data_IF_671527835569
#
_entry.id   IF_671527835569
#
_cell.length_a   1.000
_cell.length_b   1.000
_cell.length_c   1.000
_cell.angle_alpha   90.00
_cell.angle_beta   90.00
_cell.angle_gamma   90.00
#
_symmetry.space_group_name_H-M   'P 1'
#
loop_
_entity.id
_entity.type
_entity.pdbx_description
1 polymer ?
#
# COMPACT_ATOMS: atom_id res chain seq x y z
N UNK A 1 14.04 9.25 25.43
CA UNK A 1 13.93 8.79 24.11
C UNK A 1 12.43 8.29 23.70
N UNK A 2 11.89 9.32 22.88
CA UNK A 2 10.16 9.56 22.65
C UNK A 2 9.94 7.72 21.92
N UNK A 3 8.61 7.10 22.43
CA UNK A 3 8.35 5.59 22.24
C UNK A 3 8.59 5.57 20.27
N UNK A 4 7.89 6.80 19.43
CA UNK A 4 7.74 6.57 18.03
C UNK A 4 9.33 6.49 17.53
N UNK A 5 10.34 7.64 18.40
CA UNK A 5 11.61 7.25 17.80
C UNK A 5 12.12 6.18 17.87
N UNK A 6 11.79 5.37 19.14
CA UNK A 6 12.68 4.18 19.65
C UNK A 6 11.99 3.14 18.09
N UNK A 7 10.72 3.45 17.95
CA UNK A 7 10.07 2.45 17.15
C UNK A 7 10.60 2.61 15.80
N UNK A 8 10.63 3.72 15.00
CA UNK A 8 11.39 4.12 14.24
C UNK A 8 12.83 3.42 14.01
N UNK A 9 13.97 3.58 15.29
CA UNK A 9 15.12 2.62 15.48
C UNK A 9 14.97 1.30 15.19
N UNK A 10 13.76 0.75 15.36
CA UNK A 10 13.69 -0.39 15.50
C UNK A 10 13.40 -0.97 13.80
N UNK A 11 13.19 -0.02 13.14
CA UNK A 11 12.66 -0.22 12.01
C UNK A 11 14.26 0.02 11.12
N UNK A 12 14.20 1.08 11.26
CA UNK A 12 15.99 1.85 10.39
C UNK A 12 16.87 0.90 10.44
N UNK A 13 16.96 -0.33 11.94
CA UNK A 13 17.99 -1.01 12.09
C UNK A 13 17.59 -2.41 11.51
N UNK A 14 16.05 -2.70 11.30
CA UNK A 14 16.32 -3.66 10.55
C UNK A 14 16.24 -3.71 8.85
N UNK A 15 15.98 -2.74 8.54
CA UNK A 15 16.66 -2.43 6.98
C UNK A 15 17.65 -2.53 6.58
N UNK A 16 18.73 -1.96 7.41
CA UNK A 16 19.91 -1.92 7.53
C UNK A 16 20.41 -3.31 7.51
N UNK A 17 20.14 -4.06 8.25
CA UNK A 17 20.75 -5.37 8.39
C UNK A 17 20.17 -6.11 7.37
N UNK A 18 19.10 -6.12 7.03
CA UNK A 18 18.30 -7.35 5.84
C UNK A 18 18.79 -6.55 4.39
N UNK A 19 19.15 -5.39 4.31
CA UNK A 19 19.13 -4.93 2.73
C UNK A 19 20.95 -5.01 2.74
N UNK A 20 21.47 -5.04 4.04
CA UNK A 20 22.75 -5.32 3.93
C UNK A 20 23.13 -6.75 3.81
N UNK A 21 21.87 -7.63 4.16
CA UNK A 21 22.70 -9.38 4.72
C UNK A 21 22.79 -9.66 3.19
N UNK A 22 23.67 -10.94 3.02
CA UNK A 22 24.24 -12.02 2.43
C UNK A 22 22.67 -12.49 2.24
N UNK A 23 22.08 -13.38 0.92
CA UNK A 23 20.98 -13.93 1.14
C UNK A 23 21.13 -14.92 2.12
N UNK A 24 21.71 -16.02 2.57
CA UNK A 24 22.08 -16.68 3.56
C UNK A 24 21.78 -16.82 5.00
N UNK A 25 21.65 -14.85 4.81
CA UNK A 25 21.45 -14.28 6.21
C UNK A 25 20.06 -14.01 6.90
N UNK A 26 19.64 -13.65 5.64
CA UNK A 26 18.34 -13.00 5.26
C UNK A 26 17.44 -13.51 7.22
N UNK A 27 16.97 -15.44 6.59
CA UNK A 27 16.14 -15.43 8.04
C UNK A 27 16.87 -15.03 9.39
N UNK A 28 17.97 -15.52 9.75
CA UNK A 28 18.49 -14.93 10.99
C UNK A 28 18.39 -13.33 11.12
N UNK A 29 18.40 -12.26 10.59
CA UNK A 29 18.23 -11.00 10.59
C UNK A 29 16.69 -11.09 10.71
N UNK A 30 15.54 -11.16 10.24
CA UNK A 30 14.13 -11.49 10.82
C UNK A 30 14.01 -12.68 12.37
N UNK A 31 14.30 -13.21 11.94
CA UNK A 31 14.58 -13.90 13.50
C UNK A 31 14.50 -13.21 14.99
N UNK A 32 16.20 -11.79 14.34
CA UNK A 32 16.74 -11.43 15.70
C UNK A 32 15.49 -10.23 15.53
N UNK A 33 15.05 -9.58 14.39
CA UNK A 33 14.56 -8.59 14.81
C UNK A 33 12.77 -8.97 14.97
N UNK A 34 12.26 -9.82 14.74
CA UNK A 34 10.73 -9.97 15.56
C UNK A 34 10.61 -10.82 16.45
N UNK A 35 9.53 -10.50 16.99
CA UNK A 35 8.90 -11.40 18.29
C UNK A 35 8.65 -13.15 17.64
N UNK A 36 8.19 -13.93 18.68
CA UNK A 36 8.35 -15.07 18.34
C UNK A 36 6.89 -15.33 17.60
N UNK A 37 5.96 -14.75 17.64
CA UNK A 37 4.71 -14.97 17.22
C UNK A 37 4.27 -13.97 16.40
N UNK A 38 5.43 -13.41 15.40
CA UNK A 38 5.50 -12.52 14.23
C UNK A 38 4.26 -13.01 13.25
N UNK A 39 3.58 -11.88 12.68
CA UNK A 39 2.58 -12.27 12.14
C UNK A 39 2.86 -11.25 10.70
N UNK A 40 3.37 -11.48 9.45
CA UNK A 40 3.06 -10.85 8.04
C UNK A 40 1.76 -11.02 7.56
N UNK A 41 1.13 -10.10 6.92
CA UNK A 41 0.24 -9.83 6.19
C UNK A 41 0.87 -9.51 4.72
N UNK A 42 0.51 -9.97 3.65
CA UNK A 42 0.90 -9.78 2.47
C UNK A 42 -0.15 -9.64 1.19
N UNK A 43 0.32 -9.13 0.51
CA UNK A 43 -0.34 -9.03 -0.91
C UNK A 43 -1.12 -9.95 -1.30
N UNK A 44 -2.18 -10.72 -1.97
CA UNK A 44 -2.34 -12.08 -3.16
C UNK A 44 -0.77 -11.93 -4.01
N UNK A 45 -0.02 -13.24 -3.91
CA UNK A 45 -0.37 -14.75 -3.45
C UNK A 45 -0.27 -14.99 -2.18
N UNK A 46 0.55 -14.24 -1.54
CA UNK A 46 1.87 -14.47 -0.21
C UNK A 46 0.49 -14.53 1.04
N UNK A 47 -0.77 -13.69 1.26
CA UNK A 47 -1.47 -13.58 2.41
C UNK A 47 -1.13 -13.57 3.85
N UNK A 48 -1.79 -14.00 4.78
CA UNK A 48 -0.84 -14.13 6.38
C UNK A 48 0.06 -15.37 6.24
N UNK A 49 0.65 -14.89 6.66
CA UNK A 49 2.34 -15.96 7.26
C UNK A 49 3.14 -15.75 8.53
N UNK A 50 2.81 -16.70 9.37
CA UNK A 50 3.14 -17.02 10.49
C UNK A 50 4.56 -16.98 10.94
N UNK A 51 5.38 -16.50 11.67
CA UNK A 51 6.71 -16.39 12.17
C UNK A 51 8.08 -15.64 10.97
N UNK A 52 9.08 -15.62 11.36
CA UNK A 52 9.79 -15.02 10.56
C UNK A 52 10.56 -15.65 9.99
N UNK A 53 10.93 -16.98 10.45
CA UNK A 53 11.55 -17.88 8.77
C UNK A 53 10.61 -18.38 7.93
N UNK A 54 9.17 -18.63 7.93
CA UNK A 54 8.41 -18.38 7.06
C UNK A 54 8.47 -17.03 6.12
N UNK A 55 8.11 -16.40 6.73
CA UNK A 55 8.64 -14.99 6.24
C UNK A 55 9.67 -14.70 5.06
N UNK A 56 10.72 -15.14 5.73
CA UNK A 56 12.26 -15.21 5.01
C UNK A 56 12.00 -16.40 3.69
N UNK A 57 11.65 -17.51 3.99
CA UNK A 57 11.70 -18.31 3.09
C UNK A 57 10.52 -18.19 1.64
N UNK A 58 9.03 -17.36 2.02
CA UNK A 58 8.30 -17.74 1.37
C UNK A 58 8.44 -16.32 0.30
N UNK A 59 9.31 -15.21 0.69
CA UNK A 59 8.50 -13.65 0.53
C UNK A 59 10.51 -13.64 -0.07
N UNK A 60 11.09 -13.33 1.22
CA UNK A 60 12.40 -12.14 0.95
C UNK A 60 13.31 -12.94 0.10
N UNK A 61 13.67 -14.04 0.00
CA UNK A 61 14.29 -15.41 -0.52
C UNK A 61 14.29 -15.36 -2.16
N UNK A 62 12.87 -15.76 -2.27
CA UNK A 62 12.36 -15.30 -3.33
C UNK A 62 12.59 -14.28 -4.20
N UNK A 63 12.23 -13.13 -3.80
CA UNK A 63 12.39 -11.90 -4.38
C UNK A 63 14.05 -11.39 -4.74
N UNK A 64 14.87 -11.77 -3.45
CA UNK A 64 16.49 -11.69 -3.35
C UNK A 64 16.76 -12.25 -4.31
N UNK A 65 16.29 -13.91 -4.41
CA UNK A 65 16.65 -14.25 -5.51
C UNK A 65 16.37 -13.41 -7.15
N UNK A 66 15.10 -12.97 -7.09
CA UNK A 66 14.86 -12.76 -8.61
C UNK A 66 15.06 -10.99 -8.74
N UNK A 67 15.16 -10.37 -7.95
CA UNK A 67 16.33 -8.89 -7.89
C UNK A 67 17.15 -8.69 -7.48
N UNK A 68 17.99 -9.29 -8.24
CA UNK A 68 19.40 -9.16 -8.17
C UNK A 68 19.57 -7.56 -7.30
N UNK A 69 21.01 -7.36 -6.76
CA UNK A 69 21.30 -5.98 -6.53
C UNK A 69 20.33 -4.97 -5.83
N UNK A 70 19.26 -5.71 -5.22
CA UNK A 70 18.30 -5.02 -4.77
C UNK A 70 18.41 -3.32 -3.47
N UNK A 71 17.92 -2.61 -4.02
CA UNK A 71 18.00 -1.65 -2.73
C UNK A 71 16.69 -0.77 -2.79
N UNK A 72 16.58 -0.09 -1.59
CA UNK A 72 15.13 0.09 -1.14
C UNK A 72 15.40 1.45 -1.16
N UNK A 73 14.56 2.17 -1.99
CA UNK A 73 14.26 3.49 -2.11
C UNK A 73 12.87 3.70 -1.14
N UNK A 74 13.34 4.49 -0.40
CA UNK A 74 11.98 5.05 0.68
C UNK A 74 11.94 6.25 0.32
N UNK A 75 10.49 6.49 -0.04
CA UNK A 75 9.89 7.84 -0.26
C UNK A 75 9.32 8.73 0.78
N UNK A 76 8.35 7.69 1.82
CA UNK A 76 7.94 8.37 3.11
C UNK A 76 7.89 7.44 4.06
N UNK A 77 8.31 7.53 5.30
CA UNK A 77 8.68 7.35 7.14
C UNK A 77 8.02 7.90 7.33
N UNK A 78 7.34 7.26 8.60
CA UNK A 78 6.72 8.02 9.41
C UNK A 78 6.41 6.54 10.94
N UNK A 79 5.88 7.25 12.25
CA UNK A 79 5.52 6.06 13.17
C UNK A 79 4.08 7.29 13.91
N UNK A 80 3.61 6.47 14.34
CA UNK A 80 2.62 7.10 14.94
C UNK A 80 1.57 5.66 15.56
N UNK A 81 0.84 6.44 16.97
CA UNK A 81 0.31 5.27 17.77
C UNK A 81 -1.16 5.41 16.88
N UNK A 82 -1.97 4.24 17.22
CA UNK A 82 -3.13 3.67 16.45
C UNK A 82 -4.21 4.21 17.17
N UNK A 83 -4.83 4.77 16.13
CA UNK A 83 -6.27 5.38 16.87
C UNK A 83 -7.09 3.95 16.95
N UNK A 84 -7.20 3.09 15.92
CA UNK A 84 -7.49 1.97 16.06
C UNK A 84 -7.95 1.23 17.37
N UNK A 85 -7.34 1.34 18.15
CA UNK A 85 -6.98 0.47 19.20
C UNK A 85 -7.23 1.27 20.68
N UNK A 86 -7.58 2.68 20.55
CA UNK A 86 -7.33 3.48 21.22
C UNK A 86 -5.92 4.06 21.31
N UNK A 87 -5.00 4.41 20.37
CA UNK A 87 -3.70 5.32 20.69
C UNK A 87 -2.84 3.77 21.62
N UNK A 88 -3.28 2.59 21.62
CA UNK A 88 -2.19 1.94 23.04
C UNK A 88 -0.60 1.39 21.25
N UNK A 89 -1.30 0.81 20.79
CA UNK A 89 -0.33 0.35 19.82
C UNK A 89 0.80 1.50 19.45
N UNK A 90 2.10 1.05 18.85
CA UNK A 90 2.70 2.06 17.89
C UNK A 90 2.98 1.51 16.84
N UNK A 91 2.99 2.21 15.53
CA UNK A 91 3.27 1.69 14.07
C UNK A 91 4.30 2.28 13.89
N UNK A 92 5.11 1.86 12.69
CA UNK A 92 5.68 2.25 11.94
C UNK A 92 5.70 2.26 10.42
N UNK A 93 5.28 3.04 9.82
CA UNK A 93 5.14 3.53 8.07
C UNK A 93 5.79 3.22 7.54
N UNK A 94 5.86 2.82 6.32
CA UNK A 94 7.68 2.83 5.20
C UNK A 94 6.85 2.62 3.83
N UNK A 95 7.12 3.36 3.11
CA UNK A 95 6.63 3.19 1.33
C UNK A 95 8.08 3.71 0.28
N UNK A 96 7.84 3.48 -0.32
CA UNK A 96 8.59 3.59 -1.46
C UNK A 96 8.81 2.37 -2.71
N UNK A 97 9.93 1.93 -3.24
CA UNK A 97 10.14 0.93 -4.37
C UNK A 97 11.38 0.67 -4.02
N UNK A 98 11.32 -0.84 -3.23
CA UNK A 98 12.72 -1.88 -4.28
C UNK A 98 13.29 -2.14 -5.61
N UNK A 99 13.99 -1.54 -5.70
CA UNK A 99 14.56 -1.40 -7.09
C UNK A 99 15.34 -2.54 -7.27
N UNK A 100 15.88 -2.95 -8.14
CA UNK A 100 17.07 -4.21 -8.50
C UNK A 100 17.11 -4.53 -10.19
N UNK A 101 17.74 -5.24 -10.09
CA UNK A 101 17.95 -6.47 -11.69
C UNK A 101 17.07 -7.32 -11.95
N UNK A 102 15.94 -7.64 -12.61
CA UNK A 102 15.16 -9.12 -12.67
C UNK A 102 15.97 -9.62 -13.50
N UNK A 103 16.73 -10.84 -13.02
CA UNK A 103 17.43 -11.33 -13.15
C UNK A 103 16.88 -12.81 -13.53
N UNK A 104 16.11 -13.29 -12.34
CA UNK A 104 15.03 -14.48 -12.28
C UNK A 104 13.94 -14.25 -11.85
N UNK A 105 13.14 -15.48 -12.59
CA UNK A 105 11.56 -15.03 -12.71
C UNK A 105 10.73 -15.15 -10.84
N UNK A 106 9.76 -14.20 -10.29
CA UNK A 106 9.06 -14.32 -9.15
C UNK A 106 8.16 -14.40 -9.80
N UNK A 107 7.30 -15.47 -8.80
CA UNK A 107 5.46 -15.65 -9.26
C UNK A 107 5.57 -15.84 -10.47
N UNK A 108 5.93 -16.66 -11.34
CA UNK A 108 5.76 -16.66 -12.56
C UNK A 108 6.43 -15.48 -13.67
N UNK A 109 5.99 -14.53 -13.66
CA UNK A 109 6.72 -13.01 -14.19
C UNK A 109 8.36 -13.59 -14.55
N UNK A 110 8.78 -13.82 -16.29
CA UNK A 110 9.61 -13.78 -17.07
C UNK A 110 10.77 -12.68 -16.56
N UNK A 111 12.03 -12.91 -16.62
CA UNK A 111 13.07 -11.68 -16.03
C UNK A 111 12.98 -11.22 -17.61
N UNK A 112 13.40 -9.65 -16.51
CA UNK A 112 13.82 -8.88 -18.25
C UNK A 112 15.11 -8.61 -18.07
N UNK A 113 16.39 -8.87 -17.22
CA UNK A 113 17.46 -8.64 -17.31
C UNK A 113 17.51 -7.04 -17.11
N UNK A 114 16.72 -6.47 -16.70
CA UNK A 114 16.53 -4.79 -16.93
C UNK A 114 16.42 -4.02 -15.18
N UNK A 115 16.69 -3.45 -14.99
CA UNK A 115 16.26 -2.03 -14.25
C UNK A 115 14.85 -2.43 -13.67
N UNK A 116 14.63 -3.02 -12.71
CA UNK A 116 12.96 -2.97 -12.33
C UNK A 116 12.77 -2.74 -10.96
N UNK A 117 11.28 -1.36 -10.59
CA UNK A 117 10.78 -0.97 -9.31
C UNK A 117 9.53 -1.90 -9.03
N UNK A 118 9.61 -2.37 -7.88
CA UNK A 118 8.67 -3.40 -7.31
C UNK A 118 8.68 -1.61 -6.09
N UNK A 119 6.82 -1.19 -6.23
CA UNK A 119 6.52 -0.07 -5.52
C UNK A 119 6.11 -1.02 -4.25
N UNK A 120 6.23 -0.83 -2.66
CA UNK A 120 5.39 -1.37 -1.60
C UNK A 120 5.64 0.02 -0.59
N UNK A 121 4.49 -0.51 0.24
CA UNK A 121 4.17 0.13 1.41
C UNK A 121 4.18 -1.08 2.68
N UNK A 122 4.14 -0.59 3.54
CA UNK A 122 4.48 -1.51 4.87
C UNK A 122 3.88 -0.70 6.03
N UNK A 123 3.23 -1.46 7.00
CA UNK A 123 2.33 -1.09 8.68
C UNK A 123 4.05 -1.77 9.38
N UNK A 124 4.41 -1.51 10.22
CA UNK A 124 5.05 -2.38 11.03
C UNK A 124 4.59 -2.03 12.49
N UNK A 125 4.33 -3.17 13.50
CA UNK A 125 4.20 -2.70 14.81
C UNK A 125 5.29 -3.31 15.58
N UNK A 126 5.33 -2.41 16.35
CA UNK A 126 6.75 -2.00 16.89
C UNK A 126 6.21 -2.79 18.68
N UNK A 127 6.59 -3.93 19.28
CA UNK A 127 6.37 -4.03 20.90
C UNK A 127 7.63 -4.69 21.27
N UNK A 128 7.97 -4.29 22.66
CA UNK A 128 9.31 -4.67 23.31
C UNK A 128 11.06 -4.27 22.71
N UNK A 129 10.76 -3.47 21.44
CA UNK A 129 11.76 -2.88 20.91
C UNK A 129 12.04 -4.50 19.58
N UNK A 130 10.89 -4.81 19.04
CA UNK A 130 10.93 -5.99 18.19
C UNK A 130 9.50 -5.86 17.43
N UNK A 131 9.75 -6.59 16.27
CA UNK A 131 8.53 -6.71 15.47
C UNK A 131 7.49 -7.55 15.59
N UNK A 132 6.11 -7.47 15.87
CA UNK A 132 5.55 -8.25 16.47
C UNK A 132 4.02 -8.36 15.21
N UNK A 133 4.02 -7.25 14.21
CA UNK A 133 2.92 -6.97 12.78
C UNK A 133 4.04 -6.91 12.10
N UNK A 134 3.76 -6.91 10.81
CA UNK A 134 3.73 -6.29 9.67
C UNK A 134 2.58 -6.34 8.63
N UNK A 135 2.26 -5.25 8.20
CA UNK A 135 1.62 -5.40 7.24
C UNK A 135 1.90 -5.09 5.44
N UNK A 136 2.45 -5.34 4.59
CA UNK A 136 3.01 -5.26 3.65
C UNK A 136 2.58 -5.49 2.03
N UNK A 137 2.11 -4.28 1.56
CA UNK A 137 1.74 -3.81 0.02
C UNK A 137 2.37 -3.85 -1.19
N UNK A 138 2.41 -4.70 -2.17
CA UNK A 138 3.18 -4.57 -3.03
C UNK A 138 2.26 -4.51 -4.64
N UNK A 139 2.65 -3.94 -5.39
CA UNK A 139 2.33 -3.64 -6.72
C UNK A 139 2.93 -4.81 -7.43
N UNK A 140 2.58 -5.91 -7.81
CA UNK A 140 2.80 -6.83 -8.37
C UNK A 140 2.50 -7.06 -9.83
N UNK A 141 1.40 -6.28 -10.39
CA UNK A 141 1.00 -6.20 -11.50
C UNK A 141 1.95 -4.63 -12.36
N UNK A 142 1.86 -4.04 -11.43
CA UNK A 142 3.31 -3.07 -12.37
C UNK A 142 4.88 -3.84 -12.26
N UNK A 143 4.88 -4.67 -11.71
CA UNK A 143 6.32 -5.29 -12.05
C UNK A 143 5.71 -6.64 -13.14
N UNK A 144 4.87 -6.87 -13.74
CA UNK A 144 4.20 -7.77 -14.74
C UNK A 144 4.41 -6.79 -16.05
N UNK A 145 3.86 -4.79 -15.79
CA UNK A 145 4.03 -3.99 -16.61
C UNK A 145 5.30 -4.22 -17.38
N UNK A 146 6.08 -3.96 -16.18
CA UNK A 146 7.74 -3.94 -16.30
C UNK A 146 7.87 -4.88 -17.36
N UNK A 147 7.41 -6.05 -17.25
CA UNK A 147 8.18 -6.95 -18.06
C UNK A 147 7.65 -7.50 -19.20
N UNK A 148 6.51 -6.50 -19.62
CA UNK A 148 6.11 -6.81 -20.76
C UNK A 148 4.60 -7.31 -20.96
N UNK A 149 4.15 -7.24 -19.51
CA UNK A 149 2.61 -8.07 -19.49
C UNK A 149 1.83 -7.39 -19.51
N UNK A 150 0.30 -7.66 -19.59
CA UNK A 150 -0.50 -6.92 -19.31
C UNK A 150 -1.55 -7.49 -18.69
N UNK A 151 -1.60 -7.49 -17.69
CA UNK A 151 -2.24 -7.99 -16.04
C UNK A 151 -4.05 -7.91 -16.62
N UNK A 152 -4.00 -6.56 -16.83
CA UNK A 152 -5.40 -5.91 -16.72
C UNK A 152 -6.00 -5.44 -18.10
N UNK A 153 -7.78 -4.93 -18.31
CA UNK A 153 -7.63 -4.48 -19.41
C UNK A 153 -7.18 -3.09 -19.23
N UNK A 154 -7.10 -2.12 -20.72
CA UNK A 154 -7.00 -0.62 -20.20
C UNK A 154 -7.30 0.03 -19.31
N UNK A 155 -6.44 1.27 -18.48
CA UNK A 155 -6.33 1.65 -17.34
C UNK A 155 -6.92 2.86 -17.63
N UNK A 156 -7.71 3.55 -16.77
CA UNK A 156 -8.44 4.97 -16.72
C UNK A 156 -7.73 6.07 -16.76
N UNK A 157 -6.59 5.82 -15.88
CA UNK A 157 -5.90 6.57 -15.59
C UNK A 157 -4.35 6.57 -15.84
N UNK A 158 -3.51 7.55 -15.39
CA UNK A 158 -1.80 7.29 -16.03
C UNK A 158 -0.85 6.30 -15.76
N UNK A 159 -0.71 5.19 -16.42
CA UNK A 159 0.10 4.32 -15.87
C UNK A 159 1.65 4.93 -15.72
N UNK A 160 2.37 5.11 -14.55
CA UNK A 160 3.75 5.43 -13.96
C UNK A 160 4.51 4.68 -13.07
N UNK A 161 5.73 4.94 -13.12
CA UNK A 161 6.66 5.05 -11.78
C UNK A 161 6.10 5.55 -11.19
N UNK A 162 5.53 6.26 -9.61
CA UNK A 162 5.25 6.85 -8.80
C UNK A 162 5.98 7.71 -7.99
N UNK A 163 6.71 8.58 -8.08
CA UNK A 163 7.42 9.79 -7.18
C UNK A 163 7.07 9.66 -5.63
N UNK A 164 8.01 9.85 -4.88
CA UNK A 164 8.16 10.08 -3.80
C UNK A 164 7.32 11.35 -3.45
N UNK A 165 7.02 12.04 -2.26
CA UNK A 165 6.30 13.44 -2.00
C UNK A 165 6.88 14.51 -2.70
N UNK A 166 5.79 15.51 -3.26
CA UNK A 166 6.58 16.47 -3.93
C UNK A 166 7.71 17.21 -3.27
N UNK A 167 7.07 17.53 -2.03
CA UNK A 167 8.31 18.37 -1.16
C UNK A 167 9.24 17.43 -0.43
N UNK A 168 9.64 16.70 -0.74
CA UNK A 168 10.84 15.58 -0.37
C UNK A 168 11.12 15.51 0.89
N UNK A 169 10.44 15.65 1.87
CA UNK A 169 10.08 15.69 3.39
C UNK A 169 8.92 14.80 3.79
N UNK A 170 8.92 13.39 3.16
CA UNK A 170 8.47 12.07 3.61
C UNK A 170 9.49 11.77 4.36
N UNK A 171 10.16 11.85 4.71
CA UNK A 171 10.95 10.58 5.37
C UNK A 171 11.58 11.73 6.96
N UNK A 172 10.49 11.77 7.85
CA UNK A 172 10.28 11.52 8.89
C UNK A 172 10.74 10.63 10.36
N UNK A 173 12.58 11.37 10.01
CA UNK A 173 13.49 11.12 11.42
C UNK A 173 13.50 11.51 12.54
N UNK A 174 13.17 12.63 12.59
CA UNK A 174 13.27 13.67 13.93
C UNK A 174 11.65 13.56 14.70
N UNK A 175 11.79 13.95 15.57
CA UNK A 175 10.19 14.13 16.57
C UNK A 175 9.53 15.14 15.52
N UNK A 176 8.53 14.99 15.95
CA UNK A 176 7.36 16.13 14.94
C UNK A 176 6.54 16.74 15.93
N UNK A 177 5.95 17.66 15.55
CA UNK A 177 4.58 18.57 16.64
C UNK A 177 3.87 17.63 16.30
N UNK A 178 3.20 17.03 17.61
CA UNK A 178 2.14 16.42 17.55
C UNK A 178 0.58 17.71 17.39
N UNK A 179 0.97 18.63 17.60
CA UNK A 179 -0.29 19.29 16.76
C UNK A 179 -0.29 18.89 15.67
N UNK A 180 1.03 19.10 14.44
CA UNK A 180 0.30 19.08 13.54
C UNK A 180 -0.35 17.15 12.86
N UNK A 181 0.72 16.66 14.18
CA UNK A 181 0.58 15.73 13.83
C UNK A 181 -1.14 14.82 14.05
N UNK A 182 -1.56 15.40 14.92
CA UNK A 182 -3.45 15.69 15.24
C UNK A 182 -3.88 15.94 14.20
N UNK A 183 -3.70 17.49 13.64
CA UNK A 183 -4.47 17.88 12.53
C UNK A 183 -4.53 17.20 11.44
N UNK A 184 -3.27 16.28 10.78
CA UNK A 184 -3.16 15.39 9.84
C UNK A 184 -4.27 14.87 10.15
N UNK A 185 -4.37 13.45 11.57
CA UNK A 185 -5.16 12.61 12.05
C UNK A 185 -6.60 13.25 11.59
N UNK A 186 -6.77 13.85 12.36
CA UNK A 186 -7.94 14.66 12.30
C UNK A 186 -8.77 14.87 10.73
N UNK A 187 -7.99 15.21 10.07
CA UNK A 187 -8.43 15.86 8.56
C UNK A 187 -8.60 14.73 7.49
N UNK A 188 -7.77 13.17 7.73
CA UNK A 188 -7.72 11.97 7.31
C UNK A 188 -9.44 11.21 7.86
N UNK A 189 -9.38 11.63 9.12
CA UNK A 189 -11.15 11.07 9.60
C UNK A 189 -11.87 11.72 9.19
N UNK A 190 -12.25 12.85 8.49
CA UNK A 190 -12.97 13.70 8.12
C UNK A 190 -13.06 13.58 6.58
N UNK A 191 -11.94 13.31 5.85
CA UNK A 191 -12.75 12.70 5.06
C UNK A 191 -12.98 11.10 4.66
N UNK A 192 -12.22 10.49 5.76
CA UNK A 192 -12.90 8.74 5.39
C UNK A 192 -14.68 9.01 6.10
N UNK A 193 -14.95 10.03 6.65
CA UNK A 193 -16.24 10.07 7.35
C UNK A 193 -17.18 10.33 6.31
N UNK A 194 -16.63 11.35 5.34
CA UNK A 194 -17.48 12.25 4.39
C UNK A 194 -17.65 11.13 2.99
N UNK A 195 -16.37 10.60 2.37
CA UNK A 195 -16.26 9.26 1.31
C UNK A 195 -17.02 7.91 1.80
N UNK A 196 -16.73 7.87 2.94
CA UNK A 196 -16.66 5.93 3.33
C UNK A 196 -17.67 5.36 2.97
N UNK A 197 -19.32 6.27 2.59
CA UNK A 197 -20.64 5.35 2.58
C UNK A 197 -20.97 5.84 0.95
N UNK A 198 -20.42 6.94 0.42
CA UNK A 198 -21.19 8.02 -0.52
C UNK A 198 -22.45 7.96 -0.10
N UNK A 199 -22.80 8.41 1.21
CA UNK A 199 -24.16 9.04 1.47
C UNK A 199 -24.20 10.54 1.45
N UNK A 200 -23.26 11.72 1.46
CA UNK A 200 -23.20 12.45 2.17
C UNK A 200 -23.84 13.45 1.38
N UNK A 201 -24.29 13.00 0.21
CA UNK A 201 -25.59 13.80 -0.77
C UNK A 201 -24.94 15.10 -0.92
N UNK A 202 -23.78 15.57 -1.41
CA UNK A 202 -23.03 16.27 -2.07
C UNK A 202 -22.62 15.55 -3.23
N UNK A 203 -22.52 16.48 -4.12
CA UNK A 203 -21.66 16.43 -6.14
C UNK A 203 -20.46 15.83 -5.40
N UNK A 204 -19.86 14.75 -6.14
CA UNK A 204 -18.61 14.41 -6.26
C UNK A 204 -17.27 15.15 -6.02
N UNK A 205 -17.30 16.01 -6.92
CA UNK A 205 -16.29 17.14 -6.87
C UNK A 205 -16.20 18.04 -5.67
N UNK A 206 -17.68 18.19 -5.09
CA UNK A 206 -17.42 19.77 -3.86
C UNK A 206 -17.44 18.30 -2.57
N UNK A 207 -17.89 17.19 -2.48
CA UNK A 207 -18.02 16.74 -1.70
C UNK A 207 -16.25 16.00 -1.12
N UNK A 208 -15.11 16.22 -2.30
CA UNK A 208 -13.87 15.87 -2.39
C UNK A 208 -13.38 17.08 -1.87
N UNK A 209 -13.78 18.33 -2.38
CA UNK A 209 -13.32 19.77 -2.11
C UNK A 209 -13.28 19.98 -0.66
N UNK A 210 -13.99 18.89 0.23
CA UNK A 210 -14.11 19.48 1.65
C UNK A 210 -12.91 19.05 2.06
N UNK A 211 -12.19 18.28 2.12
CA UNK A 211 -10.72 17.68 2.34
C UNK A 211 -9.78 17.46 1.16
N UNK A 212 -9.91 17.79 0.33
CA UNK A 212 -8.71 17.55 -0.51
C UNK A 212 -8.38 19.18 -1.45
N UNK A 213 -7.52 19.19 -1.51
CA UNK A 213 -6.46 20.42 -2.47
C UNK A 213 -7.17 20.14 -3.49
N UNK A 214 -7.74 21.17 -4.40
CA UNK A 214 -8.00 21.19 -5.83
C UNK A 214 -7.21 20.42 -6.84
N UNK A 215 -6.40 20.98 -6.76
CA UNK A 215 -4.97 20.16 -7.50
C UNK A 215 -4.28 18.85 -6.73
N UNK A 216 -4.82 17.98 -6.10
CA UNK A 216 -4.42 16.84 -5.28
C UNK A 216 -4.20 15.90 -6.53
N UNK A 217 -3.27 14.70 -6.14
CA UNK A 217 -2.35 13.70 -6.78
C UNK A 217 -2.80 12.37 -5.63
N UNK A 218 -3.26 11.76 -6.66
CA UNK A 218 -3.88 10.31 -6.24
C UNK A 218 -3.25 9.09 -7.24
N UNK A 219 -1.72 8.57 -6.48
CA UNK A 219 -0.93 7.56 -7.12
C UNK A 219 -1.53 6.47 -6.77
N UNK A 220 -2.25 6.06 -7.87
CA UNK A 220 -3.30 4.84 -7.93
C UNK A 220 -2.35 3.72 -8.52
N UNK A 221 -2.82 2.21 -7.98
CA UNK A 221 -1.97 1.19 -8.55
C UNK A 221 -2.25 0.78 -10.21
N UNK A 222 -1.07 0.07 -11.02
CA UNK A 222 -1.67 -0.76 -11.27
C UNK A 222 -3.25 -1.56 -12.06
N UNK A 223 -3.39 -1.07 -13.17
CA UNK A 223 -5.09 -1.60 -13.22
C UNK A 223 -5.99 -0.17 -13.74
N UNK A 224 -5.61 0.35 -12.50
CA UNK A 224 -6.39 1.93 -12.41
C UNK A 224 -5.39 3.22 -12.93
N UNK A 225 -4.28 3.65 -12.65
CA UNK A 225 -3.38 4.54 -13.02
C UNK A 225 -3.57 5.78 -11.90
N UNK A 226 -2.39 6.73 -12.31
CA UNK A 226 -2.77 7.84 -11.02
C UNK A 226 -3.54 8.94 -11.59
N UNK A 227 -4.09 10.00 -11.11
CA UNK A 227 -4.77 10.92 -11.37
C UNK A 227 -4.41 12.26 -10.87
N UNK A 228 -4.63 13.47 -11.62
CA UNK A 228 -4.31 14.59 -10.71
C UNK A 228 -5.42 15.77 -10.81
N UNK A 229 -5.74 16.58 -10.32
CA UNK A 229 -6.80 17.39 -9.78
C UNK A 229 -8.02 16.77 -9.14
N UNK A 230 -9.04 17.17 -8.62
CA UNK A 230 -9.93 16.72 -8.28
C UNK A 230 -11.37 16.34 -9.37
N UNK A 231 -11.15 17.34 -10.57
CA UNK A 231 -11.79 16.94 -11.76
C UNK A 231 -11.69 15.57 -12.11
N UNK A 232 -10.28 15.27 -12.35
CA UNK A 232 -9.79 14.11 -13.08
C UNK A 232 -9.57 12.94 -12.35
N UNK A 233 -9.62 13.36 -10.88
CA UNK A 233 -9.92 12.10 -9.81
C UNK A 233 -10.99 11.76 -9.97
N UNK A 234 -12.01 12.59 -10.10
CA UNK A 234 -13.46 12.28 -10.31
C UNK A 234 -13.73 11.04 -11.28
N UNK A 235 -13.52 11.61 -12.58
CA UNK A 235 -14.06 11.41 -13.85
C UNK A 235 -13.01 9.94 -14.22
N UNK A 236 -11.57 9.52 -13.45
CA UNK A 236 -11.06 8.46 -14.10
C UNK A 236 -11.07 7.28 -12.64
N UNK A 237 -11.28 7.72 -11.52
CA UNK A 237 -10.79 6.71 -10.66
C UNK A 237 -12.63 6.83 -9.87
N UNK A 238 -13.00 7.56 -8.76
CA UNK A 238 -13.82 7.14 -7.98
C UNK A 238 -14.80 7.60 -8.90
N UNK A 239 -15.59 8.22 -9.44
CA UNK A 239 -16.80 8.00 -10.28
C UNK A 239 -17.11 6.76 -10.89
N UNK A 240 -15.61 6.06 -11.75
CA UNK A 240 -16.25 4.67 -12.04
C UNK A 240 -15.72 3.63 -11.30
N UNK A 241 -14.96 3.59 -10.01
CA UNK A 241 -14.94 3.04 -8.51
C UNK A 241 -16.73 3.10 -8.25
N UNK A 242 -17.70 4.16 -8.00
CA UNK A 242 -18.97 4.03 -7.50
C UNK A 242 -19.83 3.44 -8.61
N UNK A 243 -19.74 3.53 -9.68
CA UNK A 243 -20.36 3.24 -10.75
C UNK A 243 -20.67 1.27 -11.00
N UNK A 244 -19.08 0.97 -11.15
CA UNK A 244 -19.00 -0.35 -10.74
C UNK A 244 -18.84 -1.06 -9.44
N UNK A 245 -19.45 -0.23 -8.48
CA UNK A 245 -19.64 -1.20 -6.90
C UNK A 245 -20.93 -1.25 -6.36
N UNK A 246 -21.49 -1.45 -5.78
CA UNK A 246 -22.86 -1.44 -4.90
C UNK A 246 -22.42 -2.01 -3.36
N UNK A 247 -23.24 -2.19 -3.02
CA UNK A 247 -23.35 -2.60 -1.35
C UNK A 247 -21.72 -2.48 -0.23
N UNK A 248 -21.24 -0.95 -0.73
CA UNK A 248 -19.94 -0.47 -0.05
C UNK A 248 -20.36 -0.96 1.54
N UNK A 249 -19.60 -1.56 2.39
CA UNK A 249 -19.47 -1.96 4.23
C UNK A 249 -18.72 -0.60 4.07
N UNK A 250 -19.39 -0.65 5.48
CA UNK A 250 -18.32 0.35 6.91
C UNK A 250 -16.48 -0.01 6.36
N UNK A 251 -15.71 0.83 6.93
CA UNK A 251 -14.52 0.96 6.98
C UNK A 251 -14.08 -0.31 8.15
N UNK A 252 -13.23 -1.30 7.57
CA UNK A 252 -12.94 -2.20 9.32
C UNK A 252 -11.23 -2.03 9.07
N UNK A 253 -10.25 -0.61 9.19
CA UNK A 253 -9.44 -0.35 9.13
C UNK A 253 -8.87 -1.32 10.52
N UNK A 254 -7.51 -1.82 10.41
CA UNK A 254 -6.79 -2.31 11.46
C UNK A 254 -5.71 -1.26 12.39
N UNK A 255 -5.81 -0.22 11.58
CA UNK A 255 -4.32 0.80 12.06
C UNK A 255 -4.60 1.95 11.10
N UNK A 256 -5.07 3.46 12.03
CA UNK A 256 -5.42 4.76 11.47
C UNK A 256 -3.91 5.33 11.95
N UNK A 257 -3.08 6.00 11.59
CA UNK A 257 -1.70 6.96 12.20
C UNK A 257 -0.91 8.38 11.55
N UNK A 258 -0.71 8.77 12.03
CA UNK A 258 -0.13 10.70 11.62
C UNK A 258 0.94 10.56 12.46
N UNK A 259 2.14 11.61 11.77
CA UNK A 259 2.72 12.06 12.50
C UNK A 259 3.45 13.73 11.51
N UNK A 260 3.25 14.16 11.96
CA UNK A 260 3.86 15.64 11.42
C UNK A 260 2.14 16.09 10.03
N UNK A 261 3.16 15.92 8.73
CA UNK A 261 2.05 15.89 7.34
C UNK A 261 1.69 15.22 6.90
N UNK A 262 2.29 13.57 7.44
CA UNK A 262 1.71 12.54 6.62
C UNK A 262 0.99 11.34 7.64
N UNK A 263 0.06 11.35 6.75
CA UNK A 263 -0.73 9.88 8.15
C UNK A 263 -1.33 8.76 6.79
N UNK A 264 -1.49 7.72 7.49
CA UNK A 264 -2.53 6.90 6.64
C UNK A 264 -2.77 5.86 7.42
N UNK A 265 -3.16 4.77 6.81
CA UNK A 265 -4.06 3.42 6.62
C UNK A 265 -3.90 2.38 6.77
N UNK A 266 -4.50 1.17 7.14
CA UNK A 266 -4.64 0.14 6.09
C UNK A 266 -5.60 -0.96 6.84
N UNK A 267 -6.48 -1.58 6.39
CA UNK A 267 -7.52 -2.51 6.37
C UNK A 267 -6.82 -4.04 6.02
N UNK A 268 -7.63 -5.21 6.55
CA UNK A 268 -7.61 -6.59 6.27
C UNK A 268 -8.99 -7.21 6.57
N UNK A 269 -9.85 -7.11 5.87
CA UNK A 269 -9.80 -6.10 4.34
C UNK A 269 -10.76 -4.24 5.27
N UNK A 270 -10.09 -3.71 4.26
CA UNK A 270 -10.61 -2.45 4.62
C UNK A 270 -12.11 -2.27 4.49
N UNK A 271 -12.70 -2.63 3.33
CA UNK A 271 -14.55 -2.73 3.03
C UNK A 271 -14.63 -4.08 1.79
N UNK A 272 -16.01 -4.50 2.20
CA UNK A 272 -16.23 -5.13 1.18
C UNK A 272 -17.25 -4.48 0.03
N UNK A 273 -17.13 -4.65 -1.16
CA UNK A 273 -18.42 -4.13 -1.88
C UNK A 273 -18.17 -5.13 -3.15
N UNK A 274 -19.66 -5.15 -3.89
CA UNK A 274 -20.39 -6.17 -4.64
C UNK A 274 -19.69 -5.55 -6.40
N UNK A 275 -19.70 -5.91 -7.18
CA UNK A 275 -18.95 -5.49 -8.52
C UNK A 275 -20.28 -5.43 -9.43
N UNK A 276 -20.57 -4.25 -9.87
CA UNK A 276 -22.13 -4.45 -10.91
C UNK A 276 -21.71 -4.44 -12.30
N UNK A 277 -20.18 -4.28 -12.53
CA UNK A 277 -19.80 -4.50 -14.06
C UNK A 277 -19.15 -2.76 -14.23
N UNK A 278 -18.37 -3.01 -14.91
CA UNK A 278 -17.84 -1.81 -15.49
C UNK A 278 -16.45 -1.25 -15.07
N UNK A 279 -16.38 -2.04 -13.65
CA UNK A 279 -14.99 -1.23 -13.25
C UNK A 279 -14.05 -2.15 -14.04
N UNK A 280 -12.69 -1.48 -14.20
CA UNK A 280 -11.23 -1.78 -15.08
C UNK A 280 -11.86 -2.42 -16.58
N UNK A 281 -13.10 -2.25 -16.70
CA UNK A 281 -13.42 -2.87 -17.83
C UNK A 281 -14.26 -4.41 -17.95
N UNK A 282 -14.45 -5.04 -16.18
CA UNK A 282 -14.76 -6.46 -16.12
C UNK A 282 -15.98 -6.23 -15.75
N UNK A 283 -16.83 -7.58 -15.88
CA UNK A 283 -17.73 -7.81 -15.76
C UNK A 283 -18.52 -7.85 -14.50
N UNK A 284 -19.95 -7.75 -14.01
CA UNK A 284 -20.12 -7.82 -13.35
C UNK A 284 -20.20 -9.55 -12.44
N UNK A 285 -20.33 -10.12 -11.07
CA UNK A 285 -20.24 -11.04 -10.92
C UNK A 285 -21.34 -11.17 -9.61
N UNK A 286 -22.06 -10.47 -9.40
CA UNK A 286 -22.91 -9.89 -8.29
C UNK A 286 -22.28 -10.96 -6.78
N UNK A 287 -20.97 -10.95 -6.80
CA UNK A 287 -20.50 -12.02 -5.74
C UNK A 287 -19.77 -10.63 -4.18
N UNK A 288 -20.14 -10.66 -3.39
CA UNK A 288 -19.37 -9.49 -2.35
C UNK A 288 -17.76 -9.90 -2.11
N UNK A 289 -16.85 -8.77 -2.69
CA UNK A 289 -15.09 -9.17 -2.80
C UNK A 289 -15.05 -7.94 -1.22
N UNK A 290 -14.08 -8.59 -1.14
CA UNK A 290 -13.16 -8.08 -0.10
C UNK A 290 -12.20 -6.95 -0.73
N UNK A 291 -11.96 -5.81 -0.39
CA UNK A 291 -11.00 -4.68 -0.29
C UNK A 291 -9.67 -4.98 0.60
N UNK A 292 -8.81 -5.28 0.27
CA UNK A 292 -7.27 -5.27 0.76
C UNK A 292 -6.67 -3.69 0.35
N UNK A 293 -6.65 -2.77 1.28
CA UNK A 293 -6.11 -1.19 0.86
C UNK A 293 -5.04 -0.37 2.10
N UNK A 294 -4.08 -0.15 1.30
CA UNK A 294 -3.36 0.69 2.52
C UNK A 294 -3.66 2.34 1.62
N UNK A 295 -3.14 3.13 2.27
CA UNK A 295 -3.54 4.36 1.91
C UNK A 295 -2.73 5.01 2.69
N UNK A 296 -1.36 5.78 2.10
CA UNK A 296 -0.38 7.29 2.62
C UNK A 296 -1.08 8.80 2.19
N UNK A 297 -1.07 9.95 3.08
CA UNK A 297 -1.67 10.49 2.60
C UNK A 297 -0.49 11.79 2.87
N UNK A 298 -0.19 12.82 2.56
CA UNK A 298 0.49 14.40 2.82
C UNK A 298 -0.96 15.23 3.15
N UNK A 299 -0.74 16.28 4.21
CA UNK A 299 -1.46 17.49 4.30
C UNK A 299 -0.77 18.80 4.13
N UNK A 300 -1.22 19.26 3.08
CA UNK A 300 -1.02 20.45 2.85
C UNK A 300 -1.83 21.88 3.76
N UNK A 301 -1.66 22.87 4.51
CA UNK A 301 -2.19 23.22 4.94
C UNK A 301 -3.41 22.59 5.56
N UNK A 302 -4.60 22.78 5.11
CA UNK A 302 -5.70 22.25 5.78
C UNK A 302 -6.36 21.77 5.09
N UNK A 303 -5.98 20.79 3.83
CA UNK A 303 -6.42 19.95 2.90
C UNK A 303 -5.13 18.51 2.77
N UNK A 304 -5.44 17.63 2.17
CA UNK A 304 -4.92 16.59 1.60
C UNK A 304 -4.73 16.81 0.15
N UNK A 305 -3.36 16.62 0.16
CA UNK A 305 -2.23 17.04 -1.43
C UNK A 305 -2.32 15.84 -2.09
N UNK A 306 -1.46 15.17 -1.68
CA UNK A 306 -0.95 13.74 -1.82
C UNK A 306 -1.78 12.58 -1.75
N UNK A 307 -2.31 11.77 -2.34
CA UNK A 307 -2.33 10.25 -1.80
C UNK A 307 -1.67 9.05 -2.36
N UNK A 308 -0.89 8.00 -1.70
CA UNK A 308 -0.25 6.97 -2.62
C UNK A 308 -1.23 6.07 -2.08
N UNK A 309 -1.92 4.96 -2.58
CA UNK A 309 -2.85 4.10 -2.63
C UNK A 309 -2.76 2.81 -3.39
N UNK A 310 -2.56 1.83 -2.48
CA UNK A 310 -2.35 0.08 -2.96
C UNK A 310 -3.31 -0.66 -2.63
N UNK A 311 -3.73 -1.60 -3.54
CA UNK A 311 -5.25 -2.16 -3.89
C UNK A 311 -4.87 -3.68 -4.18
N UNK A 312 -5.06 -4.49 -3.56
CA UNK A 312 -4.91 -5.84 -3.58
C UNK A 312 -5.39 -6.34 -4.78
N UNK A 313 -5.58 -5.94 -6.15
CA UNK A 313 -6.35 -6.05 -6.75
C UNK A 313 -6.45 -8.24 -7.52
N UNK A 314 -5.18 -8.22 -7.26
CA UNK A 314 -4.77 -9.78 -7.71
C UNK A 314 -6.04 -10.35 -6.65
N UNK A 315 -6.09 -10.29 -5.39
CA UNK A 315 -6.57 -10.62 -4.44
C UNK A 315 -8.29 -10.27 -4.94
N UNK A 316 -8.67 -9.45 -5.28
CA UNK A 316 -10.33 -8.84 -5.21
C UNK A 316 -10.44 -9.75 -6.79
N UNK A 317 -10.19 -9.89 -7.45
CA UNK A 317 -10.24 -10.43 -9.07
C UNK A 317 -9.97 -12.04 -8.69
N UNK A 318 -9.32 -12.60 -7.83
CA UNK A 318 -9.69 -14.06 -7.60
C UNK A 318 -10.38 -14.34 -7.03
N UNK A 319 -10.81 -13.69 -6.08
CA UNK A 319 -12.47 -13.90 -5.73
C UNK A 319 -13.41 -13.48 -6.25
N UNK A 320 -13.11 -12.71 -7.42
CA UNK A 320 -14.24 -12.71 -8.82
C UNK A 320 -14.25 -13.50 -9.49
N UNK A 321 -13.49 -15.00 -9.55
CA UNK A 321 -13.47 -15.97 -10.41
C UNK A 321 -12.61 -15.60 -11.40
N UNK A 322 -11.74 -14.83 -11.12
CA UNK A 322 -10.18 -14.81 -12.02
C UNK A 322 -8.55 -14.52 -11.05
N UNK A 323 -8.16 -15.67 -11.21
CA UNK A 323 -6.99 -16.02 -10.98
C UNK A 323 -5.48 -15.40 -12.17
N UNK A 324 -5.40 -14.33 -11.93
CA UNK A 324 -4.80 -13.49 -12.84
C UNK A 324 -3.44 -14.10 -13.01
N UNK A 325 -2.57 -14.30 -11.63
CA UNK A 325 -1.14 -14.89 -11.68
C UNK A 325 -1.23 -16.38 -12.80
N UNK A 326 -2.22 -17.54 -12.38
CA UNK A 326 -2.34 -18.48 -13.16
C UNK A 326 -2.62 -18.18 -14.14
N UNK A 327 -3.38 -17.21 -14.79
CA UNK A 327 -3.86 -16.31 -16.31
C UNK A 327 -2.38 -16.45 -16.77
N UNK A 328 -2.09 -15.87 -16.25
CA UNK A 328 -0.50 -15.02 -16.82
C UNK A 328 0.89 -16.13 -17.10
N UNK A 329 0.74 -16.80 -16.34
CA UNK A 329 1.21 -18.07 -16.28
C UNK A 329 1.17 -19.55 -17.54
N UNK A 330 0.10 -19.69 -17.77
CA UNK A 330 -0.76 -20.20 -18.69
C UNK A 330 -0.74 -19.86 -20.05
N UNK A 331 -1.32 -18.62 -19.63
CA UNK A 331 -1.51 -17.98 -21.63
C UNK A 331 -1.05 -16.23 -20.89
N UNK A 332 0.22 -15.83 -21.27
CA UNK A 332 0.89 -14.53 -21.64
C UNK A 332 0.39 -13.64 -22.21
N UNK A 333 -0.38 -13.15 -21.70
CA UNK A 333 -0.90 -11.65 -22.28
C UNK A 333 0.21 -10.52 -22.24
N UNK A 334 0.74 -10.19 -23.43
CA UNK A 334 2.00 -9.26 -24.15
C UNK A 334 1.40 -8.11 -24.86
#
# INVERSE_FOLDING_TARGET
MNDLQNAKSVITSLYRTLDGAPKEEISRCLLAAATPGYRWRGFHPFNEITGAESVAECFWLPLRHSLTRLQRRQDVFFAGRNEIDGFESIWVASMGHLMGLFDAPWLGIPPTGKMAFLRYCEFNRVQDGKIAETAMYFDIPHLMMQAGLQPFPPQTAAHLVQPGPMTHDGLLHDPQDPAESQATLTLINAMISDLGQWQLGLPLEEELARTWADDMIWWGPAGIGSTYTIERYAKQHSAPFRDGFTERSGTGHLCRMAEGRYGGFFGWPNFVATPTGGFMGMPATGKPGEFRVIDIYRRAGDKLAENWIFIDLLHFWKQQGLDVLARMADVPRT
#
